data_IF_654830307935
#
_entry.id   IF_654830307935
#
_cell.length_a   1.000
_cell.length_b   1.000
_cell.length_c   1.000
_cell.angle_alpha   90.00
_cell.angle_beta   90.00
_cell.angle_gamma   90.00
#
_symmetry.space_group_name_H-M   'P 1'
#
loop_
_entity.id
_entity.type
_entity.pdbx_description
1 polymer ?
#
# COMPACT_ATOMS: atom_id res chain seq x y z
N UNK A 1 -3.11 10.28 -7.55
CA UNK A 1 -3.84 9.17 -7.88
C UNK A 1 -4.34 8.91 -9.31
N UNK A 2 -5.34 9.40 -9.43
CA UNK A 2 -6.34 8.93 -10.54
C UNK A 2 -5.70 9.87 -12.14
N UNK A 3 -4.83 10.54 -12.02
CA UNK A 3 -4.12 11.49 -13.39
C UNK A 3 -3.44 10.79 -14.01
N UNK A 4 -2.79 9.97 -12.76
CA UNK A 4 -1.44 8.78 -13.36
C UNK A 4 -2.00 7.65 -14.16
N UNK A 5 -3.28 7.36 -13.18
CA UNK A 5 -3.86 6.11 -13.82
C UNK A 5 -4.51 6.42 -15.14
N UNK A 6 -5.20 7.64 -15.32
CA UNK A 6 -5.40 8.13 -16.64
C UNK A 6 -4.68 8.42 -17.68
N UNK A 7 -3.25 8.85 -17.80
CA UNK A 7 -1.86 8.93 -18.15
C UNK A 7 -1.68 7.65 -18.83
N UNK A 8 -1.62 6.53 -17.61
CA UNK A 8 -0.96 5.20 -18.18
C UNK A 8 -1.92 4.33 -19.09
N UNK A 9 -3.36 4.92 -19.17
CA UNK A 9 -4.58 4.51 -19.88
C UNK A 9 -4.77 4.78 -21.28
N UNK A 10 -3.79 6.17 -21.82
CA UNK A 10 -3.97 6.34 -22.44
C UNK A 10 -3.03 5.92 -23.73
N UNK A 11 -1.94 5.25 -22.79
CA UNK A 11 -1.04 4.07 -23.54
C UNK A 11 -1.33 2.28 -23.73
N UNK A 12 -2.11 2.13 -22.41
CA UNK A 12 -2.81 0.55 -22.31
C UNK A 12 -4.15 0.78 -21.43
N UNK A 13 -5.35 0.98 -22.18
CA UNK A 13 -6.44 1.08 -21.44
C UNK A 13 -7.08 -0.10 -20.40
N UNK A 14 -6.60 -1.03 -20.38
CA UNK A 14 -6.81 -2.34 -20.20
C UNK A 14 -6.15 -2.16 -18.38
N UNK A 15 -5.10 -1.16 -18.02
CA UNK A 15 -4.44 -1.10 -16.86
C UNK A 15 -5.24 -0.44 -16.14
N UNK A 16 -4.77 -0.37 -15.08
CA UNK A 16 -5.35 0.03 -13.51
C UNK A 16 -3.85 0.40 -12.62
N UNK A 17 -4.07 1.23 -11.82
CA UNK A 17 -3.09 1.42 -10.65
C UNK A 17 -3.21 0.20 -9.88
N UNK A 18 -2.66 -1.00 -9.57
CA UNK A 18 -2.62 -1.47 -7.86
C UNK A 18 -2.23 -0.78 -6.75
N UNK A 19 -3.25 -1.20 -5.78
CA UNK A 19 -2.60 -1.44 -4.65
C UNK A 19 -1.92 -2.26 -4.09
N UNK A 20 -1.11 -1.57 -3.18
CA UNK A 20 0.09 -2.32 -2.42
C UNK A 20 -0.29 -2.39 -0.67
N UNK A 21 -1.24 -3.32 -0.59
CA UNK A 21 -1.04 -4.08 1.14
C UNK A 21 0.25 -4.35 1.55
N UNK A 22 0.60 -3.33 1.95
CA UNK A 22 2.15 -3.11 2.88
C UNK A 22 1.84 -4.35 4.20
N UNK A 23 0.61 -4.76 4.75
CA UNK A 23 0.45 -5.34 5.71
C UNK A 23 0.38 -7.20 5.60
N UNK A 24 0.49 -7.16 4.44
CA UNK A 24 1.34 -8.64 4.16
C UNK A 24 2.54 -8.81 4.24
N UNK A 25 3.64 -8.00 3.64
CA UNK A 25 4.97 -7.73 4.22
C UNK A 25 5.08 -7.64 5.62
N UNK A 26 4.20 -7.20 6.14
CA UNK A 26 4.52 -6.47 7.67
C UNK A 26 4.80 -7.95 8.30
N UNK A 27 4.18 -8.97 7.94
CA UNK A 27 4.32 -10.18 8.72
C UNK A 27 5.57 -11.17 8.49
N UNK A 28 6.55 -10.88 7.89
CA UNK A 28 7.62 -10.93 7.57
C UNK A 28 8.44 -10.77 8.60
N UNK A 29 9.75 -11.97 8.62
CA UNK A 29 10.82 -11.79 10.12
C UNK A 29 11.45 -10.56 9.16
N UNK A 30 11.63 -10.59 8.07
CA UNK A 30 12.47 -9.22 7.62
C UNK A 30 11.57 -8.38 6.41
N UNK A 31 10.64 -7.28 6.30
CA UNK A 31 10.26 -7.28 5.51
C UNK A 31 10.70 -6.83 4.22
N UNK A 32 12.41 -6.17 4.06
CA UNK A 32 12.82 -6.33 3.27
C UNK A 32 13.27 -7.39 2.54
N UNK A 33 13.40 -8.90 2.98
CA UNK A 33 13.05 -9.91 2.40
C UNK A 33 11.85 -10.13 1.63
N UNK A 34 10.82 -9.65 1.23
CA UNK A 34 9.69 -9.62 0.54
C UNK A 34 10.35 -9.69 -0.96
N UNK A 35 9.29 -10.76 -1.65
CA UNK A 35 9.85 -11.02 -3.31
C UNK A 35 8.92 -9.60 -3.81
N UNK A 36 8.38 -8.49 -3.35
CA UNK A 36 8.87 -7.28 -4.09
C UNK A 36 9.72 -6.47 -4.18
N UNK A 37 10.49 -6.59 -3.45
CA UNK A 37 11.91 -5.79 -3.34
C UNK A 37 12.67 -6.93 -4.32
N UNK A 38 12.86 -7.09 -5.05
CA UNK A 38 13.54 -8.06 -6.22
C UNK A 38 13.58 -7.41 -7.73
N UNK A 39 13.77 -7.41 -9.01
CA UNK A 39 13.79 -7.33 -10.10
C UNK A 39 12.53 -7.49 -10.61
N UNK A 40 11.98 -8.69 -10.28
CA UNK A 40 10.48 -8.91 -10.49
C UNK A 40 9.30 -8.14 -10.53
N UNK A 41 9.63 -7.37 -9.62
CA UNK A 41 8.82 -6.54 -8.92
C UNK A 41 9.24 -5.27 -8.72
N UNK A 42 9.29 -4.27 -7.56
CA UNK A 42 9.85 -2.92 -7.70
C UNK A 42 11.45 -2.65 -7.70
N UNK A 43 12.41 -3.46 -7.93
CA UNK A 43 13.27 -3.71 -8.34
C UNK A 43 14.02 -3.53 -6.96
N UNK A 44 15.55 -3.74 -7.07
CA UNK A 44 16.34 -4.18 -5.73
C UNK A 44 17.59 -2.89 -5.75
N UNK A 45 17.44 -2.56 -4.57
CA UNK A 45 18.65 -1.64 -4.44
C UNK A 45 19.88 -2.17 -4.37
N UNK A 46 21.36 -1.55 -5.27
CA UNK A 46 22.59 -1.94 -4.23
C UNK A 46 23.04 -1.33 -2.80
N UNK A 47 24.46 -0.97 -2.86
CA UNK A 47 24.74 -0.59 -1.21
C UNK A 47 24.46 0.82 -1.34
N UNK A 48 24.48 1.85 -2.02
CA UNK A 48 24.00 3.09 -1.91
C UNK A 48 22.52 3.43 -2.05
N UNK A 49 21.59 2.46 -2.21
CA UNK A 49 20.52 2.55 -2.43
C UNK A 49 19.60 2.99 -3.51
N UNK A 50 20.68 2.53 -4.62
CA UNK A 50 20.05 3.31 -6.13
C UNK A 50 18.75 1.63 -6.70
N UNK A 51 18.26 1.70 -7.19
CA UNK A 51 17.92 0.85 -7.86
C UNK A 51 18.18 0.69 -9.54
N UNK A 52 18.75 -0.57 -9.39
CA UNK A 52 19.51 -0.34 -10.48
C UNK A 52 19.51 -2.09 -11.35
N UNK A 53 17.88 -2.51 -10.76
CA UNK A 53 17.13 -3.66 -11.77
C UNK A 53 15.63 -3.49 -11.72
N UNK A 54 14.92 -4.38 -12.71
CA UNK A 54 13.66 -4.57 -12.61
C UNK A 54 13.16 -3.45 -13.62
N UNK A 55 11.80 -3.34 -13.52
CA UNK A 55 11.11 -2.59 -14.13
C UNK A 55 11.18 -0.95 -14.01
N UNK A 56 12.09 -0.37 -12.91
CA UNK A 56 12.06 1.01 -12.46
C UNK A 56 13.01 1.34 -12.46
N UNK A 57 14.21 0.52 -12.90
CA UNK A 57 15.60 1.00 -13.07
C UNK A 57 15.95 2.04 -13.99
N UNK A 58 16.69 2.92 -13.47
CA UNK A 58 17.14 3.82 -14.31
C UNK A 58 16.12 5.08 -14.35
N UNK A 59 14.95 4.95 -13.65
CA UNK A 59 14.18 6.29 -13.72
C UNK A 59 14.43 7.44 -12.94
N UNK A 60 14.18 8.41 -14.20
CA UNK A 60 15.11 9.56 -14.40
C UNK A 60 13.93 10.42 -12.93
N UNK A 61 14.44 10.87 -12.18
CA UNK A 61 13.93 11.78 -11.37
C UNK A 61 13.58 13.29 -11.77
N UNK A 62 12.69 14.05 -11.33
CA UNK A 62 13.13 15.78 -11.38
C UNK A 62 13.46 16.18 -11.46
N UNK A 63 15.00 16.16 -10.27
CA UNK A 63 15.82 16.55 -9.86
C UNK A 63 16.87 16.17 -11.03
N UNK A 64 16.87 15.77 -11.88
CA UNK A 64 17.92 15.17 -12.82
C UNK A 64 18.65 14.04 -12.42
N UNK A 65 18.24 12.83 -11.37
CA UNK A 65 19.32 11.68 -11.45
C UNK A 65 18.75 11.01 -12.28
N UNK A 66 19.58 9.80 -12.31
CA UNK A 66 19.47 8.97 -13.22
C UNK A 66 18.61 7.45 -12.71
N UNK A 67 18.28 7.90 -11.75
CA UNK A 67 17.87 6.36 -10.86
C UNK A 67 17.19 7.00 -9.14
N UNK A 68 16.18 6.08 -9.04
CA UNK A 68 15.56 6.33 -8.08
C UNK A 68 16.21 6.05 -7.02
N UNK A 69 16.41 6.32 -5.54
CA UNK A 69 16.62 5.86 -4.29
C UNK A 69 15.42 5.05 -3.01
N UNK A 70 16.10 4.11 -2.57
CA UNK A 70 15.55 3.27 -1.74
C UNK A 70 16.84 2.92 -0.24
N UNK A 71 15.71 3.34 1.05
CA UNK A 71 16.41 3.05 1.52
C UNK A 71 15.87 2.36 3.02
N UNK A 72 15.37 0.99 2.44
CA UNK A 72 14.69 0.04 3.15
C UNK A 72 14.63 0.07 4.69
N UNK A 73 13.40 0.17 5.93
CA UNK A 73 13.43 -0.26 7.04
C UNK A 73 14.66 0.49 7.90
N UNK A 74 15.25 1.75 7.85
CA UNK A 74 16.21 2.92 8.38
C UNK A 74 15.32 3.67 9.39
N UNK A 75 13.81 4.10 8.51
CA UNK A 75 12.88 4.35 10.14
C UNK A 75 11.46 3.96 9.05
N UNK A 76 10.93 4.69 10.09
CA UNK A 76 9.35 3.83 9.98
C UNK A 76 8.59 2.36 10.23
N UNK A 77 7.66 1.98 9.38
CA UNK A 77 7.09 0.89 9.64
C UNK A 77 6.21 0.32 8.28
N UNK A 78 6.12 -0.63 7.92
CA UNK A 78 5.06 -1.11 6.88
C UNK A 78 3.89 -0.88 7.86
N UNK A 79 2.24 -0.93 7.01
CA UNK A 79 1.07 -0.81 7.71
C UNK A 79 0.73 -2.50 8.41
N UNK A 80 -0.29 -2.33 9.41
CA UNK A 80 -0.68 -3.43 10.33
C UNK A 80 -2.41 -3.48 10.09
N UNK A 81 -2.32 -5.33 10.31
CA UNK A 81 -3.84 -5.15 10.32
C UNK A 81 -4.42 -4.60 11.90
N UNK A 82 -3.65 -4.21 12.82
CA UNK A 82 -3.99 -3.23 14.14
C UNK A 82 -4.10 -2.00 13.58
N UNK A 83 -2.84 -1.31 12.88
CA UNK A 83 -3.15 -0.12 12.64
C UNK A 83 -4.13 0.62 11.55
N UNK A 84 -4.93 -1.02 10.69
CA UNK A 84 -5.83 -0.66 9.66
C UNK A 84 -7.33 -0.71 10.10
N UNK A 85 -7.30 -1.77 11.53
CA UNK A 85 -8.68 -1.54 11.77
C UNK A 85 -8.65 -0.43 13.03
N UNK A 86 -7.70 0.08 13.13
CA UNK A 86 -7.51 1.60 13.88
C UNK A 86 -8.31 2.60 13.35
N UNK A 87 -8.41 2.23 12.22
CA UNK A 87 -8.64 3.74 10.74
C UNK A 87 -10.06 3.26 10.99
N UNK A 88 -9.84 1.83 10.52
CA UNK A 88 -11.04 1.55 10.62
C UNK A 88 -12.83 1.68 11.69
N UNK A 89 -12.07 1.42 12.67
CA UNK A 89 -12.78 1.53 13.92
C UNK A 89 -13.24 3.15 14.18
N UNK A 90 -12.59 4.18 13.48
CA UNK A 90 -13.02 5.19 14.19
C UNK A 90 -14.15 6.42 13.41
N UNK A 91 -15.06 6.92 14.02
CA UNK A 91 -16.45 7.11 13.24
C UNK A 91 -16.78 8.53 13.05
N UNK A 92 -15.61 9.35 13.16
CA UNK A 92 -16.20 10.31 12.60
C UNK A 92 -15.16 10.66 11.78
N UNK A 93 -15.27 11.98 10.78
CA UNK A 93 -14.32 12.14 9.79
C UNK A 93 -12.96 13.26 10.04
N UNK A 94 -13.12 13.91 11.15
CA UNK A 94 -12.35 14.57 12.15
C UNK A 94 -11.06 13.48 12.50
N UNK A 95 -11.41 12.49 12.83
CA UNK A 95 -10.96 11.35 13.03
C UNK A 95 -10.03 10.85 12.08
N UNK A 96 -10.35 10.40 11.31
CA UNK A 96 -9.87 9.48 10.00
C UNK A 96 -8.69 10.48 9.21
N UNK A 97 -9.84 12.00 8.75
CA UNK A 97 -8.58 12.76 7.98
C UNK A 97 -7.68 13.56 9.06
N UNK A 98 -7.93 14.19 10.29
CA UNK A 98 -7.19 14.45 11.29
C UNK A 98 -7.33 16.11 11.27
N UNK A 99 -6.09 16.85 11.99
CA UNK A 99 -5.41 17.71 11.64
C UNK A 99 -4.20 16.94 12.89
N UNK A 100 -2.87 16.84 11.54
CA UNK A 100 -2.11 16.36 11.90
C UNK A 100 -0.84 17.03 11.91
N UNK A 101 -0.84 18.06 11.62
CA UNK A 101 0.26 19.50 12.05
C UNK A 101 -0.97 20.56 12.90
N UNK A 102 -1.86 20.30 13.86
CA UNK A 102 -2.07 21.47 14.67
C UNK A 102 -1.59 22.23 15.46
N UNK A 103 -2.10 23.81 15.11
CA UNK A 103 -0.62 24.94 16.00
C UNK A 103 -1.55 25.14 16.96
N UNK A 104 -1.18 25.72 18.10
CA UNK A 104 -1.29 26.10 19.44
C UNK A 104 -2.76 26.84 19.69
N UNK A 105 -3.80 26.00 20.10
CA UNK A 105 -5.64 26.66 20.12
C UNK A 105 -6.37 25.86 19.36
N UNK A 106 -5.58 24.87 18.82
CA UNK A 106 -6.55 23.94 18.07
C UNK A 106 -7.17 22.92 18.98
N UNK A 107 -8.62 23.12 19.16
CA UNK A 107 -9.72 22.77 19.95
C UNK A 107 -9.86 21.42 19.84
N UNK A 108 -9.05 20.77 18.70
CA UNK A 108 -8.86 18.85 18.65
C UNK A 108 -7.79 18.42 18.84
N UNK A 109 -8.07 17.62 19.72
CA UNK A 109 -6.58 16.85 20.07
C UNK A 109 -6.46 16.03 18.86
N UNK A 110 -5.00 16.01 18.93
CA UNK A 110 -3.74 15.35 17.68
C UNK A 110 -4.65 13.48 17.73
N UNK A 111 -4.60 13.06 16.88
CA UNK A 111 -5.07 11.44 16.64
C UNK A 111 -4.37 10.63 16.18
N UNK A 112 -3.09 10.20 17.03
CA UNK A 112 -2.42 9.46 16.15
C UNK A 112 -2.44 8.24 15.46
N UNK A 113 -3.84 7.93 15.39
CA UNK A 113 -3.93 6.66 14.83
C UNK A 113 -4.77 7.01 13.72
N UNK A 114 -4.48 8.40 13.13
CA UNK A 114 -5.56 8.80 11.80
C UNK A 114 -4.12 8.05 10.69
N UNK A 115 -5.26 8.55 9.61
CA UNK A 115 -4.76 7.71 7.89
C UNK A 115 -3.31 8.39 7.46
N UNK A 116 -3.38 9.54 7.45
CA UNK A 116 -2.11 9.99 7.02
C UNK A 116 -1.03 9.71 7.97
N UNK A 117 -1.13 8.98 9.51
CA UNK A 117 0.35 8.92 10.00
C UNK A 117 1.01 7.78 9.91
N UNK A 118 -0.15 6.68 9.39
CA UNK A 118 -0.30 5.20 9.22
C UNK A 118 0.72 5.47 7.95
N UNK A 119 0.12 6.19 6.66
CA UNK A 119 0.66 6.43 5.58
C UNK A 119 2.01 6.80 5.28
N UNK A 120 2.34 7.65 6.43
CA UNK A 120 3.80 8.92 6.51
C UNK A 120 4.41 7.53 6.68
N UNK A 121 4.33 6.24 7.99
CA UNK A 121 5.42 5.39 8.64
C UNK A 121 5.73 4.50 7.30
N UNK A 122 5.06 4.41 6.17
CA UNK A 122 5.74 3.20 5.39
C UNK A 122 6.29 4.24 4.30
N UNK A 123 5.98 5.75 4.00
CA UNK A 123 7.44 6.74 3.15
C UNK A 123 8.01 6.69 4.00
N UNK A 124 8.45 6.83 4.94
CA UNK A 124 9.62 7.11 5.71
C UNK A 124 10.37 5.07 5.97
N UNK A 125 9.61 4.36 5.83
CA UNK A 125 10.24 2.68 5.73
C UNK A 125 10.89 2.54 4.46
N UNK A 126 9.96 2.74 3.49
CA UNK A 126 10.82 2.87 2.25
C UNK A 126 11.90 3.74 2.19
N UNK A 127 11.94 4.67 2.54
CA UNK A 127 13.05 5.79 2.70
C UNK A 127 13.48 6.37 1.10
N UNK A 128 14.72 6.99 1.11
CA UNK A 128 15.57 7.26 -0.54
C UNK A 128 14.42 8.68 -1.24
N UNK A 129 14.10 8.31 -2.06
CA UNK A 129 13.31 9.41 -2.60
C UNK A 129 11.35 9.18 -2.07
N UNK A 130 11.04 8.40 -1.25
CA UNK A 130 9.77 8.16 -1.04
C UNK A 130 9.48 8.83 0.45
N UNK A 131 10.95 9.06 1.42
CA UNK A 131 10.73 9.64 2.40
C UNK A 131 10.27 10.85 2.36
N UNK A 132 11.10 12.14 1.63
CA UNK A 132 10.75 13.44 1.49
C UNK A 132 9.34 13.89 0.08
N UNK A 133 8.18 14.48 0.77
CA UNK A 133 7.34 14.85 0.22
C UNK A 133 7.48 15.25 -1.10
N UNK A 134 7.98 16.00 -1.28
CA UNK A 134 8.62 16.56 -2.37
C UNK A 134 9.43 15.74 -3.92
N UNK A 135 9.62 14.81 -3.44
CA UNK A 135 10.43 13.90 -3.88
C UNK A 135 9.69 12.68 -4.18
N UNK A 136 8.72 12.43 -2.88
CA UNK A 136 8.58 11.42 -3.26
C UNK A 136 7.33 10.45 -4.28
N UNK A 137 7.32 10.82 -5.08
CA UNK A 137 6.55 11.10 -6.41
C UNK A 137 7.38 10.94 -7.68
N UNK A 138 8.68 10.88 -7.64
CA UNK A 138 9.55 10.09 -8.54
C UNK A 138 9.51 8.23 -8.08
N UNK A 139 8.99 7.85 -6.88
CA UNK A 139 9.41 6.32 -6.72
C UNK A 139 8.17 5.82 -7.28
N UNK A 140 7.68 4.79 -8.53
CA UNK A 140 6.64 4.52 -8.73
C UNK A 140 5.52 3.98 -7.87
N UNK A 141 6.33 3.36 -6.58
CA UNK A 141 5.56 2.36 -5.32
C UNK A 141 5.42 3.74 -4.90
N UNK A 142 5.47 4.86 -4.89
CA UNK A 142 4.26 5.69 -4.60
C UNK A 142 2.66 5.78 -5.03
N UNK A 143 2.56 5.36 -5.91
CA UNK A 143 1.31 5.05 -6.64
C UNK A 143 0.14 4.36 -5.61
N UNK A 144 1.16 3.38 -6.00
CA UNK A 144 0.73 1.45 -5.24
C UNK A 144 0.58 2.10 -3.96
N UNK A 145 1.19 2.03 -3.05
CA UNK A 145 1.53 3.02 -1.92
C UNK A 145 0.22 3.70 -1.27
N UNK A 146 -0.11 4.92 -2.25
CA UNK A 146 -1.11 5.67 -2.28
C UNK A 146 -3.06 4.83 -2.63
N UNK A 147 -2.81 4.04 -3.83
CA UNK A 147 -3.89 3.71 -4.16
C UNK A 147 -4.26 2.13 -3.17
N UNK A 148 -3.25 1.48 -2.20
CA UNK A 148 -3.95 1.13 -0.91
C UNK A 148 -4.26 2.00 0.41
N UNK A 149 -3.53 3.18 0.68
CA UNK A 149 -4.43 4.33 0.87
C UNK A 149 -5.78 4.58 1.17
N UNK A 150 -6.07 4.71 -0.75
CA UNK A 150 -7.09 5.28 -1.13
C UNK A 150 -8.44 4.39 -0.99
N UNK A 151 -7.81 2.88 -1.01
CA UNK A 151 -8.42 1.62 -0.45
C UNK A 151 -9.22 1.62 0.73
N UNK A 152 -8.19 1.62 1.78
CA UNK A 152 -8.50 1.92 3.46
C UNK A 152 -9.67 3.06 3.65
N UNK A 153 -9.41 4.05 2.98
CA UNK A 153 -10.18 5.49 2.99
C UNK A 153 -11.93 5.13 2.89
N UNK A 154 -11.92 4.65 1.22
CA UNK A 154 -12.87 3.98 0.82
C UNK A 154 -13.90 2.60 1.75
N UNK A 155 -12.64 1.98 2.62
CA UNK A 155 -13.53 0.78 2.80
C UNK A 155 -13.93 1.01 4.41
N UNK A 156 -13.20 2.67 5.03
CA UNK A 156 -14.12 3.24 5.95
C UNK A 156 -15.41 4.05 5.88
N UNK A 157 -15.09 4.51 4.53
CA UNK A 157 -16.70 5.26 4.12
C UNK A 157 -17.91 4.39 3.87
N UNK A 158 -17.51 3.34 3.05
CA UNK A 158 -18.31 1.98 3.24
C UNK A 158 -18.86 1.75 4.69
N UNK A 159 -18.17 1.54 5.40
CA UNK A 159 -18.69 1.04 6.97
C UNK A 159 -18.89 2.26 7.72
N UNK A 160 -18.88 3.41 7.80
CA UNK A 160 -19.51 4.59 8.72
C UNK A 160 -20.50 5.40 7.79
N UNK A 161 -20.30 5.64 6.97
CA UNK A 161 -21.03 6.97 5.80
C UNK A 161 -22.21 6.19 4.83
N UNK A 162 -23.27 6.81 5.10
CA UNK A 162 -24.56 6.63 4.26
C UNK A 162 -23.63 7.42 2.95
N UNK A 163 -24.24 7.38 1.39
CA UNK A 163 -23.97 7.98 0.57
C UNK A 163 -24.19 9.76 0.33
N UNK A 164 -24.92 10.23 1.25
CA UNK A 164 -24.84 11.62 1.34
C UNK A 164 -24.06 12.31 2.56
N UNK A 165 -23.45 11.22 3.38
CA UNK A 165 -22.26 11.77 4.33
C UNK A 165 -20.79 11.41 3.69
N UNK A 166 -20.76 10.82 2.46
CA UNK A 166 -19.27 10.49 2.11
C UNK A 166 -19.21 11.41 1.23
N UNK A 167 -20.17 12.43 0.41
CA UNK A 167 -19.76 13.69 -0.36
C UNK A 167 -19.80 15.43 0.36
N UNK A 168 -20.47 14.74 1.85
CA UNK A 168 -20.97 16.51 2.61
C UNK A 168 -19.51 16.21 3.83
N UNK A 169 -19.24 15.28 4.62
CA UNK A 169 -18.50 15.52 5.88
C UNK A 169 -16.77 15.68 5.51
N UNK A 170 -17.02 17.01 5.78
CA UNK A 170 -15.20 16.53 5.94
C UNK A 170 -14.78 17.77 6.80
N UNK A 171 -13.51 17.58 7.42
CA UNK A 171 -12.80 18.27 8.66
C UNK A 171 -13.62 19.46 8.75
N UNK A 172 -13.58 20.32 9.86
CA UNK A 172 -14.41 21.70 9.66
C UNK A 172 -13.07 22.73 9.28
N UNK A 173 -13.22 24.12 8.97
CA UNK A 173 -12.16 24.68 8.58
C UNK A 173 -11.52 25.23 9.49
N UNK A 174 -11.09 25.16 10.38
CA UNK A 174 -10.20 25.61 11.20
C UNK A 174 -8.69 26.10 11.12
N UNK A 175 -8.60 27.05 11.35
CA UNK A 175 -6.94 27.90 10.39
C UNK A 175 -6.56 27.50 12.15
N UNK A 176 -6.29 27.65 12.76
CA UNK A 176 -5.37 26.36 13.88
C UNK A 176 -5.17 25.76 14.08
N UNK A 177 -5.97 24.56 13.29
CA UNK A 177 -5.51 22.88 13.06
C UNK A 177 -4.94 22.62 11.60
N UNK A 178 -5.53 23.46 10.62
CA UNK A 178 -4.81 23.06 9.40
C UNK A 178 -4.79 24.42 7.97
N UNK A 179 -3.33 24.53 7.84
CA UNK A 179 -3.44 25.66 6.66
C UNK A 179 -4.74 26.03 5.81
N UNK A 180 -4.69 26.99 5.22
CA UNK A 180 -6.12 27.42 4.17
C UNK A 180 -6.31 26.51 3.01
N UNK A 181 -4.65 25.99 2.69
CA UNK A 181 -5.13 24.90 1.49
C UNK A 181 -5.64 23.75 1.56
N UNK A 182 -6.14 23.11 3.03
CA UNK A 182 -6.97 22.13 3.23
C UNK A 182 -7.97 22.24 3.56
N UNK A 183 -8.02 23.23 3.86
CA UNK A 183 -9.83 23.93 3.88
C UNK A 183 -10.87 22.94 3.00
N UNK A 184 -12.27 22.82 3.12
CA UNK A 184 -12.96 22.04 2.22
C UNK A 184 -13.21 22.94 1.10
N UNK A 185 -13.56 24.61 1.08
CA UNK A 185 -14.06 25.17 0.06
C UNK A 185 -12.34 26.00 -0.71
N UNK A 186 -11.11 25.38 -0.31
CA UNK A 186 -9.79 25.81 -1.40
C UNK A 186 -9.57 24.96 -1.91
N UNK A 187 -9.08 25.45 -3.08
CA UNK A 187 -8.26 25.13 -4.68
C UNK A 187 -7.99 24.37 -4.15
N UNK A 188 -8.00 22.14 -5.02
CA UNK A 188 -6.85 21.27 -4.46
C UNK A 188 -6.05 21.59 -5.81
N UNK A 189 -4.62 22.55 -5.45
CA UNK A 189 -3.73 22.50 -6.43
C UNK A 189 -2.97 21.26 -6.92
N UNK A 190 -2.87 21.01 -8.13
CA UNK A 190 -2.95 22.00 -9.66
C UNK A 190 -4.12 21.35 -10.16
N UNK A 191 -5.09 21.42 -9.05
CA UNK A 191 -6.35 20.51 -10.18
C UNK A 191 -7.19 21.56 -9.73
N UNK A 192 -8.34 22.14 -10.78
CA UNK A 192 -9.44 22.40 -10.81
C UNK A 192 -10.46 22.54 -10.52
N UNK A 193 -10.75 22.61 -8.72
CA UNK A 193 -11.59 21.18 -8.05
C UNK A 193 -11.12 22.02 -6.53
N UNK A 194 -12.61 21.89 -5.56
CA UNK A 194 -12.23 22.02 -4.74
C UNK A 194 -11.57 20.71 -3.76
N UNK A 195 -11.71 21.02 -2.95
CA UNK A 195 -10.77 20.17 -1.72
C UNK A 195 -11.59 18.62 -1.38
N UNK A 196 -13.13 19.29 -1.20
CA UNK A 196 -14.44 18.87 -0.94
C UNK A 196 -15.06 17.85 -2.07
N UNK A 197 -15.08 18.36 -3.11
CA UNK A 197 -14.80 17.75 -4.57
C UNK A 197 -13.93 16.16 -4.64
N UNK A 198 -13.34 16.13 -3.63
CA UNK A 198 -12.15 14.90 -3.75
C UNK A 198 -13.13 13.63 -3.36
N UNK A 199 -14.50 13.89 -2.72
CA UNK A 199 -15.02 12.88 -1.86
C UNK A 199 -16.29 12.33 -2.61
N UNK A 200 -16.53 13.41 -3.92
CA UNK A 200 -17.59 12.12 -4.42
C UNK A 200 -17.61 11.04 -5.00
N UNK A 201 -19.00 10.24 -4.88
CA UNK A 201 -19.01 9.48 -4.96
C UNK A 201 -18.91 8.74 -6.22
N UNK A 202 -18.57 9.69 -7.46
CA UNK A 202 -18.88 9.48 -8.62
C UNK A 202 -17.36 9.19 -9.16
N UNK A 203 -16.23 8.74 -8.53
CA UNK A 203 -15.33 8.46 -8.48
C UNK A 203 -15.36 6.45 -8.30
N UNK A 204 -16.09 6.26 -7.24
CA UNK A 204 -16.46 4.71 -7.20
C UNK A 204 -17.75 4.38 -7.93
N UNK A 205 -18.60 5.18 -8.09
CA UNK A 205 -19.89 4.79 -9.21
C UNK A 205 -19.11 4.66 -10.52
N UNK A 206 -17.73 5.73 -11.39
CA UNK A 206 -17.84 5.55 -12.55
C UNK A 206 -16.38 5.21 -12.77
N UNK A 207 -15.45 5.20 -11.89
CA UNK A 207 -13.83 5.58 -12.48
C UNK A 207 -13.43 4.50 -11.62
N UNK A 208 -13.65 3.80 -10.71
CA UNK A 208 -12.67 2.50 -10.36
C UNK A 208 -13.65 2.04 -9.26
N UNK A 209 -12.94 0.54 -8.74
CA UNK A 209 -13.37 -0.18 -7.45
C UNK A 209 -12.07 -1.11 -7.15
N UNK A 210 -12.14 -1.17 -6.13
CA UNK A 210 -10.83 -2.26 -5.28
C UNK A 210 -11.42 -3.78 -5.30
N UNK A 211 -10.22 -4.56 -5.56
CA UNK A 211 -10.63 -5.72 -5.87
C UNK A 211 -10.35 -5.78 -3.77
N UNK A 212 -11.17 -6.90 -3.91
CA UNK A 212 -10.86 -7.26 -2.13
C UNK A 212 -9.51 -7.68 -1.57
N UNK A 213 -9.12 -7.46 -0.01
CA UNK A 213 -8.04 -7.95 0.16
C UNK A 213 -7.88 -9.35 0.37
N UNK A 214 -6.41 -9.84 -0.17
CA UNK A 214 -6.40 -11.16 0.18
C UNK A 214 -6.76 -11.98 1.27
N UNK A 215 -6.79 -13.16 1.16
CA UNK A 215 -7.52 -13.57 2.57
C UNK A 215 -7.42 -15.26 2.39
N UNK A 216 -7.27 -15.90 3.26
CA UNK A 216 -6.84 -17.61 3.19
C UNK A 216 -7.43 -18.30 4.68
N UNK A 217 -7.69 -19.91 4.14
CA UNK A 217 -7.92 -20.26 5.09
C UNK A 217 -6.84 -21.33 5.50
N UNK A 218 -7.75 -22.64 5.70
CA UNK A 218 -6.70 -23.84 6.31
C UNK A 218 -6.67 -24.76 4.87
N UNK A 219 -7.70 -24.75 4.20
CA UNK A 219 -7.84 -25.20 2.74
C UNK A 219 -7.81 -24.60 1.45
N UNK A 220 -7.57 -23.03 1.85
CA UNK A 220 -7.44 -22.07 0.54
C UNK A 220 -6.22 -21.85 0.52
N UNK A 221 -6.01 -20.97 -0.60
CA UNK A 221 -4.83 -20.22 -0.57
C UNK A 221 -5.11 -18.96 -0.69
N UNK A 222 -4.10 -17.88 -0.75
CA UNK A 222 -4.20 -16.53 -1.30
C UNK A 222 -4.41 -16.15 -2.96
N UNK A 223 -4.79 -16.87 -3.70
CA UNK A 223 -4.85 -16.59 -5.13
C UNK A 223 -4.03 -15.94 -5.57
N UNK A 224 -2.86 -16.20 -5.53
CA UNK A 224 -1.14 -15.55 -6.16
C UNK A 224 -0.51 -16.28 -5.83
N UNK A 225 0.48 -17.04 -6.72
CA UNK A 225 1.35 -17.16 -6.89
C UNK A 225 3.13 -16.92 -5.50
N UNK A 226 2.97 -15.83 -5.23
CA UNK A 226 3.24 -14.56 -4.91
C UNK A 226 3.04 -14.65 -3.43
N UNK A 227 2.29 -15.13 -3.16
CA UNK A 227 1.77 -14.84 -1.52
C UNK A 227 1.47 -16.39 -1.26
N UNK A 228 1.47 -16.50 0.39
CA UNK A 228 1.58 -17.94 1.02
C UNK A 228 0.22 -17.71 1.90
N UNK A 229 -0.10 -18.47 2.74
CA UNK A 229 -1.24 -18.69 3.65
C UNK A 229 -0.73 -19.63 4.77
N UNK A 230 -0.38 -18.05 5.77
CA UNK A 230 0.26 -18.92 6.87
C UNK A 230 -0.77 -18.61 8.43
N UNK A 231 -0.54 -19.52 9.15
CA UNK A 231 -1.47 -19.83 10.61
C UNK A 231 -0.61 -18.95 11.38
N UNK A 232 -1.51 -17.99 12.43
CA UNK A 232 -0.60 -17.53 13.60
C UNK A 232 -0.94 -18.41 14.41
N UNK A 233 0.16 -18.92 14.66
CA UNK A 233 -0.34 -20.40 16.06
C UNK A 233 -0.36 -19.34 17.66
N UNK A 234 -0.65 -18.30 18.19
CA UNK A 234 -1.15 -17.62 18.96
C UNK A 234 -2.52 -17.32 18.82
N UNK A 235 -3.25 -16.34 17.88
CA UNK A 235 -4.82 -17.00 17.58
C UNK A 235 -5.50 -17.44 17.00
N UNK A 236 -4.26 -17.97 16.45
CA UNK A 236 -5.59 -19.58 15.58
C UNK A 236 -6.13 -19.15 14.20
N UNK A 237 -5.73 -17.58 13.84
CA UNK A 237 -6.18 -16.69 12.59
C UNK A 237 -5.06 -17.39 11.33
N UNK A 238 -5.61 -17.50 10.40
CA UNK A 238 -5.22 -17.49 8.32
C UNK A 238 -5.05 -16.03 8.48
N UNK A 239 -3.79 -15.79 7.67
CA UNK A 239 -3.83 -14.56 6.85
C UNK A 239 -2.93 -15.20 5.39
N UNK A 240 -2.88 -14.58 4.34
CA UNK A 240 -2.01 -14.01 3.85
C UNK A 240 -0.92 -13.49 4.00
N UNK A 241 0.50 -13.77 3.23
CA UNK A 241 1.57 -13.20 3.41
C UNK A 241 2.50 -13.43 2.46
N UNK A 242 3.40 -12.02 1.86
CA UNK A 242 4.07 -11.82 1.06
C UNK A 242 4.95 -13.17 1.04
N UNK A 243 5.55 -13.99 -0.37
CA UNK A 243 6.73 -14.42 -0.14
C UNK A 243 7.91 -14.24 0.08
N UNK A 244 8.56 -15.07 -0.06
CA UNK A 244 10.10 -14.19 0.63
C UNK A 244 11.28 -14.82 -0.61
N UNK A 245 12.02 -13.93 -1.27
CA UNK A 245 12.90 -13.89 -1.69
C UNK A 245 14.15 -15.27 -1.61
N UNK A 246 14.49 -15.64 -2.46
CA UNK A 246 15.95 -16.45 -2.46
C UNK A 246 16.86 -15.28 -0.87
N UNK A 247 17.19 -16.51 -0.34
CA UNK A 247 17.99 -16.02 0.44
C UNK A 247 17.87 -15.21 1.79
N UNK A 248 16.71 -14.93 1.80
CA UNK A 248 15.81 -13.82 2.61
C UNK A 248 15.67 -14.49 3.84
N UNK A 249 15.38 -14.58 4.98
CA UNK A 249 14.75 -14.80 6.11
C UNK A 249 13.30 -15.11 6.26
N UNK A 250 13.27 -16.98 6.89
CA UNK A 250 11.74 -17.27 7.01
C UNK A 250 11.53 -18.24 8.11
N UNK A 251 12.64 -17.83 9.42
CA UNK A 251 12.63 -18.06 10.21
C UNK A 251 10.99 -18.02 11.03
N UNK A 252 10.64 -19.17 11.29
CA UNK A 252 8.96 -19.06 11.46
C UNK A 252 8.32 -20.06 10.52
N UNK A 253 8.40 -20.12 9.36
CA UNK A 253 8.04 -20.47 8.21
C UNK A 253 7.93 -21.77 7.63
N UNK A 254 9.09 -22.20 8.79
CA UNK A 254 10.25 -23.76 7.69
C UNK A 254 9.25 -24.37 6.62
N UNK A 255 8.21 -24.84 7.62
CA UNK A 255 7.18 -25.55 7.13
C UNK A 255 6.09 -25.39 6.43
N UNK A 256 5.94 -23.85 5.65
CA UNK A 256 5.33 -23.23 4.84
C UNK A 256 5.75 -22.85 3.68
N UNK A 257 5.02 -22.41 2.84
CA UNK A 257 4.93 -22.38 1.69
C UNK A 257 5.51 -21.07 1.38
N UNK A 258 6.87 -20.39 2.50
CA UNK A 258 7.09 -19.43 2.29
C UNK A 258 7.84 -18.84 1.69
N UNK A 259 8.68 -19.26 0.79
CA UNK A 259 9.79 -18.90 -0.22
C UNK A 259 9.35 -19.04 -1.56
N UNK A 260 9.48 -18.08 -2.18
CA UNK A 260 9.47 -18.08 -3.81
C UNK A 260 10.18 -18.28 -4.87
N UNK A 261 9.66 -19.93 -5.49
CA UNK A 261 10.67 -21.08 -5.98
C UNK A 261 11.75 -21.52 -4.90
N UNK A 262 11.09 -21.82 -3.99
CA UNK A 262 11.88 -22.16 -3.28
C UNK A 262 11.74 -22.69 -1.63
N UNK A 263 12.81 -23.40 -0.70
CA UNK A 263 11.86 -24.30 0.31
C UNK A 263 12.95 -22.98 1.53
N UNK A 264 11.99 -23.05 2.92
CA UNK A 264 12.60 -22.70 3.68
C UNK A 264 14.08 -23.84 4.96
N UNK A 265 14.94 -23.57 4.43
CA UNK A 265 16.26 -24.10 5.00
C UNK A 265 17.02 -23.65 5.70
N UNK A 266 17.01 -24.11 7.13
CA UNK A 266 17.71 -23.04 8.16
C UNK A 266 17.37 -21.71 8.46
N UNK A 267 15.86 -21.63 8.57
CA UNK A 267 15.63 -20.14 8.46
C UNK A 267 16.13 -19.33 7.27
N UNK A 268 16.18 -19.78 6.33
CA UNK A 268 16.81 -18.72 4.99
C UNK A 268 15.89 -19.66 3.73
N UNK A 269 15.67 -19.11 2.80
CA UNK A 269 14.85 -19.30 1.51
C UNK A 269 16.09 -19.82 0.76
N UNK A 270 16.20 -21.20 0.16
CA UNK A 270 16.79 -21.59 -0.59
C UNK A 270 16.29 -22.13 -2.09
N UNK A 271 17.21 -22.15 -3.08
CA UNK A 271 16.26 -22.70 -4.49
C UNK A 271 15.62 -24.27 -3.90
N UNK A 272 14.65 -24.80 -4.60
CA UNK A 272 14.00 -25.87 -4.20
C UNK A 272 12.80 -25.93 -4.46
N UNK A 273 11.89 -26.65 -4.24
CA UNK A 273 10.13 -27.00 -4.43
C UNK A 273 9.36 -27.49 -3.34
N UNK A 274 9.04 -26.55 -2.82
CA UNK A 274 7.94 -26.98 -1.67
C UNK A 274 7.25 -27.82 -2.25
N UNK A 275 7.17 -28.83 -1.60
CA UNK A 275 5.91 -29.69 -2.15
C UNK A 275 4.44 -29.46 -1.36
N UNK A 276 3.76 -28.80 -1.90
CA UNK A 276 2.36 -28.54 -1.86
C UNK A 276 1.71 -29.43 -2.38
N UNK A 277 0.21 -30.18 -1.88
CA UNK A 277 -0.46 -31.06 -2.62
C UNK A 277 -1.16 -29.87 -3.56
N UNK A 278 -0.67 -30.03 -5.06
CA UNK A 278 -0.86 -29.30 -6.24
C UNK A 278 -2.26 -29.09 -6.39
N UNK A 279 -3.48 -28.44 -6.06
CA UNK A 279 -4.51 -27.81 -7.30
C UNK A 279 -3.72 -27.90 -8.60
N UNK A 280 -4.24 -28.01 -9.64
CA UNK A 280 -3.34 -27.55 -10.72
C UNK A 280 -4.45 -26.54 -11.45
N UNK A 281 -4.16 -25.12 -11.50
CA UNK A 281 -4.04 -23.99 -11.91
C UNK A 281 -4.29 -24.64 -13.65
N UNK A 282 -5.53 -24.32 -14.38
CA UNK A 282 -5.10 -24.37 -15.76
C UNK A 282 -4.86 -23.24 -16.31
N UNK A 283 -3.34 -22.86 -17.16
CA UNK A 283 -3.22 -21.35 -17.41
C UNK A 283 -4.12 -20.50 -18.36
N UNK A 284 -4.15 -19.38 -18.29
CA UNK A 284 -4.99 -18.14 -18.52
C UNK A 284 -5.11 -17.04 -17.77
N UNK A 285 -4.85 -15.81 -17.80
CA UNK A 285 -4.84 -14.88 -17.36
C UNK A 285 -3.53 -14.82 -16.31
N UNK A 286 -2.46 -14.59 -17.15
CA UNK A 286 -1.07 -13.56 -16.14
C UNK A 286 -1.09 -12.14 -16.35
N UNK A 287 -2.24 -11.34 -15.80
CA UNK A 287 -2.14 -9.80 -15.48
C UNK A 287 -2.79 -9.75 -14.27
N UNK A 288 -2.23 -9.39 -12.93
CA UNK A 288 -2.96 -9.19 -12.20
C UNK A 288 -3.20 -10.22 -10.80
N UNK A 289 -2.11 -10.42 -10.06
CA UNK A 289 -2.00 -11.73 -8.72
C UNK A 289 -1.41 -11.06 -8.18
N UNK A 290 -1.32 -9.93 -7.51
CA UNK A 290 -0.72 -9.46 -6.50
C UNK A 290 -1.58 -8.35 -5.60
N UNK A 291 -2.14 -7.42 -6.24
CA UNK A 291 -3.14 -6.44 -6.46
C UNK A 291 -3.67 -5.89 -7.45
N UNK A 292 -5.31 -6.12 -7.39
CA UNK A 292 -5.89 -6.02 -8.23
C UNK A 292 -7.07 -4.52 -8.10
N UNK A 293 -6.80 -3.50 -8.46
CA UNK A 293 -8.09 -2.57 -8.28
C UNK A 293 -8.52 -2.53 -10.03
N UNK A 294 -9.65 -2.76 -10.04
CA UNK A 294 -10.73 -3.19 -11.45
C UNK A 294 -11.64 -1.91 -11.72
N UNK A 295 -11.60 -1.04 -12.88
CA UNK A 295 -12.35 -0.38 -13.61
C UNK A 295 -13.94 -0.52 -13.85
N UNK A 296 -14.28 -0.18 -13.63
CA UNK A 296 -16.15 -0.13 -14.52
C UNK A 296 -15.42 0.43 -15.70
#
# INVERSE_FOLDING_TARGET
>A
LKRAEIAIRAIDPSLSIPYWDSSLDSHLPNPQDSILWTPLFFGATDMYGDIMNGPFARFNTLEGHTHIQRDLAKDGRLLTEGAINDVLSQTAIHQVLAYTAPERGCPYRTNFRALEYIHASVHLWIGGDMKPPVTSANDPVFYFHHSFIDCIFELWRQRRQNRGSRESQFPQNVAQCSSREHFSNALMRPFNKFNIQGLSNAYTDNMYTYAERPTCSKEGDCGSPYLFCSRNKRSNHWRCVSKIRVNGRCNGFENEDACYEGVCVRGLCRAGLFSRKVFLFTSFDLMCTFWVSSWK
#
